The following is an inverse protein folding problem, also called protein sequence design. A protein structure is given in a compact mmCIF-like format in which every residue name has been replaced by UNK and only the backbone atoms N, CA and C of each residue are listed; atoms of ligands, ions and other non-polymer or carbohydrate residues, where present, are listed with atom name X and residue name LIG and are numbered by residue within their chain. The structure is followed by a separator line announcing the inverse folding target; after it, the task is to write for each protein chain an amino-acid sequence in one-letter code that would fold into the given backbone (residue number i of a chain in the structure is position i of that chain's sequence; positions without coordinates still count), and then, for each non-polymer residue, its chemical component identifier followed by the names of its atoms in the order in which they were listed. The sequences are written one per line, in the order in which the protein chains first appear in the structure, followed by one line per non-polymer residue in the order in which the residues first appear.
data_IF_064673311413
#
_entry.id   IF_064673311413
#
_cell.length_a   1.000
_cell.length_b   1.000
_cell.length_c   1.000
_cell.angle_alpha   90.00
_cell.angle_beta   90.00
_cell.angle_gamma   90.00
#
_symmetry.space_group_name_H-M   'P 1'
#
loop_
_entity.id
_entity.type
_entity.pdbx_description
1 polymer ?
#
# COMPACT_ATOMS: atom_id res chain seq x y z
N UNK A 1 26.23 49.93 25.53
CA UNK A 1 24.99 49.39 25.29
C UNK A 1 24.80 47.86 25.10
N UNK A 2 24.17 47.06 25.31
CA UNK A 2 23.73 45.63 25.36
C UNK A 2 22.57 45.84 24.19
N UNK A 3 22.72 44.95 23.26
CA UNK A 3 21.60 44.72 22.02
C UNK A 3 19.95 44.25 23.41
N UNK A 4 19.03 45.15 22.54
CA UNK A 4 17.81 44.54 22.48
C UNK A 4 17.77 43.17 22.18
N UNK A 5 16.74 42.29 22.87
CA UNK A 5 16.72 40.90 22.88
C UNK A 5 15.48 40.89 22.06
N UNK A 6 14.37 41.52 21.79
CA UNK A 6 13.31 41.25 21.43
C UNK A 6 12.42 42.43 20.53
N UNK A 7 11.18 42.97 20.03
CA UNK A 7 10.79 43.92 19.24
C UNK A 7 10.56 44.92 20.09
N UNK A 8 9.79 44.65 21.66
CA UNK A 8 9.52 45.28 22.07
C UNK A 8 10.56 46.38 22.83
N UNK A 9 11.60 45.92 23.04
CA UNK A 9 12.93 46.54 24.00
C UNK A 9 13.30 47.26 22.56
N UNK A 10 13.21 46.92 21.34
CA UNK A 10 14.15 47.36 20.53
C UNK A 10 13.10 48.89 20.19
N UNK A 11 11.74 48.95 20.35
CA UNK A 11 11.17 49.86 20.18
C UNK A 11 10.89 51.02 21.10
N UNK A 12 11.24 50.82 22.68
CA UNK A 12 11.09 51.13 23.63
C UNK A 12 13.03 52.08 23.34
N UNK A 13 13.67 51.19 23.10
CA UNK A 13 14.90 51.88 22.89
C UNK A 13 14.47 53.01 22.07
N UNK A 14 14.21 53.08 20.46
CA UNK A 14 14.37 54.06 19.68
C UNK A 14 13.32 54.85 20.47
N UNK A 15 12.24 55.18 20.26
CA UNK A 15 11.16 55.97 21.56
C UNK A 15 11.80 56.77 22.50
N UNK A 16 12.79 56.11 23.43
CA UNK A 16 13.63 56.63 24.53
C UNK A 16 14.95 57.42 23.74
N UNK A 17 15.55 57.44 22.73
CA UNK A 17 16.53 57.50 22.00
C UNK A 17 16.13 59.20 21.46
N UNK A 18 14.94 59.21 21.11
CA UNK A 18 14.34 60.22 19.89
C UNK A 18 13.73 60.79 20.83
N UNK A 19 13.31 60.65 21.83
CA UNK A 19 12.77 61.23 22.61
C UNK A 19 13.32 62.62 23.80
N UNK A 20 14.84 61.99 23.53
CA UNK A 20 16.38 62.43 24.46
C UNK A 20 16.68 62.98 23.53
N UNK A 21 16.55 63.44 22.13
CA UNK A 21 17.34 63.43 21.07
C UNK A 21 17.25 65.64 21.23
N UNK A 22 18.37 66.01 21.04
CA UNK A 22 18.18 67.99 21.30
C UNK A 22 17.77 68.66 19.92
N UNK A 23 17.95 67.91 19.30
CA UNK A 23 17.45 68.68 17.54
C UNK A 23 17.80 66.87 16.67
N UNK A 24 17.15 67.39 15.59
CA UNK A 24 17.44 66.94 14.77
C UNK A 24 18.05 65.81 13.96
N UNK A 25 19.25 66.50 14.26
CA UNK A 25 20.65 66.26 13.49
C UNK A 25 21.00 65.06 14.53
N UNK A 26 21.13 65.45 16.08
CA UNK A 26 21.15 64.31 17.30
C UNK A 26 20.45 63.43 16.91
N UNK A 27 19.31 63.72 16.88
CA UNK A 27 17.97 62.41 16.48
C UNK A 27 18.53 61.50 15.02
N UNK A 28 18.91 62.54 13.86
CA UNK A 28 19.39 61.34 13.10
C UNK A 28 20.47 60.62 13.35
N UNK A 29 21.71 60.89 14.30
CA UNK A 29 22.71 60.80 14.78
C UNK A 29 22.36 59.17 15.71
N UNK A 30 21.82 59.57 16.39
CA UNK A 30 20.90 58.21 17.09
C UNK A 30 20.37 57.36 16.74
N UNK A 31 19.94 57.72 15.32
CA UNK A 31 18.80 56.52 15.30
C UNK A 31 19.95 55.67 14.02
N UNK A 32 20.89 56.35 13.26
CA UNK A 32 21.89 55.64 12.90
C UNK A 32 23.05 54.61 13.60
N UNK A 33 23.11 55.16 14.95
CA UNK A 33 23.52 54.07 16.20
C UNK A 33 22.76 53.16 16.40
N UNK A 34 21.48 53.42 16.40
CA UNK A 34 20.42 52.07 16.97
C UNK A 34 20.28 51.41 15.63
N UNK A 35 20.15 51.36 14.56
CA UNK A 35 20.63 51.22 12.81
C UNK A 35 21.35 49.79 12.86
N UNK A 36 22.61 51.08 13.33
CA UNK A 36 24.05 49.87 13.32
C UNK A 36 24.10 48.47 13.77
N UNK A 37 23.58 49.24 15.04
CA UNK A 37 23.37 47.66 16.40
C UNK A 37 22.46 46.95 16.82
N UNK A 38 21.47 46.98 15.61
CA UNK A 38 20.45 46.15 15.18
C UNK A 38 21.23 45.43 13.82
N UNK A 39 22.10 45.93 12.84
CA UNK A 39 22.46 45.26 12.04
C UNK A 39 23.69 44.69 12.75
N UNK A 40 24.20 45.20 13.53
CA UNK A 40 25.48 44.07 14.53
C UNK A 40 24.63 43.12 15.08
N UNK A 41 23.81 43.37 15.78
CA UNK A 41 23.09 42.07 16.44
C UNK A 41 22.61 40.88 15.45
N UNK A 42 21.39 41.07 14.38
CA UNK A 42 21.22 40.53 13.36
C UNK A 42 22.56 39.61 13.00
N UNK A 43 23.48 40.22 12.44
CA UNK A 43 24.71 39.60 11.45
C UNK A 43 25.15 38.60 12.62
N UNK A 44 25.07 38.74 13.91
CA UNK A 44 25.64 37.98 15.37
C UNK A 44 24.93 36.42 15.55
N UNK A 45 23.41 36.99 15.59
CA UNK A 45 22.97 35.85 15.00
C UNK A 45 22.31 35.06 14.41
N UNK A 46 22.57 35.19 12.66
CA UNK A 46 22.71 34.26 11.85
C UNK A 46 24.25 34.38 11.10
N UNK A 47 25.11 33.38 12.03
CA UNK A 47 26.26 32.88 11.89
C UNK A 47 25.99 32.41 10.49
N UNK A 48 26.53 32.82 9.39
CA UNK A 48 26.19 31.90 7.85
C UNK A 48 26.66 31.31 8.08
N UNK A 49 27.02 30.39 8.59
CA UNK A 49 27.44 28.57 9.13
C UNK A 49 26.44 28.11 9.75
N UNK A 50 25.29 28.36 10.74
CA UNK A 50 24.11 27.82 11.01
C UNK A 50 23.00 27.83 10.07
N UNK A 51 23.04 28.62 9.48
CA UNK A 51 21.80 28.57 8.38
C UNK A 51 22.16 28.14 7.32
N UNK A 52 23.75 27.90 6.65
CA UNK A 52 24.07 26.87 5.83
C UNK A 52 23.78 25.61 6.26
N UNK A 53 24.25 25.32 7.57
CA UNK A 53 24.32 23.90 7.99
C UNK A 53 23.04 23.46 8.36
N UNK A 54 21.95 24.42 8.39
CA UNK A 54 20.34 24.09 8.54
C UNK A 54 19.44 24.09 7.32
N UNK A 55 20.25 24.46 5.92
CA UNK A 55 19.73 24.24 4.84
C UNK A 55 20.26 22.99 4.13
N UNK A 56 21.87 22.24 4.66
CA UNK A 56 21.82 21.27 4.04
C UNK A 56 21.34 19.88 4.66
N UNK A 57 21.05 20.24 6.15
CA UNK A 57 20.63 19.16 6.63
C UNK A 57 18.66 18.55 5.78
N UNK A 58 18.18 20.20 5.96
CA UNK A 58 16.74 20.33 4.99
C UNK A 58 17.09 19.78 3.75
N UNK A 59 17.76 19.47 2.83
CA UNK A 59 17.86 19.33 1.72
C UNK A 59 18.23 17.49 2.08
N UNK A 60 19.04 17.08 2.86
CA UNK A 60 19.24 15.79 2.96
C UNK A 60 18.25 14.84 3.46
N UNK A 61 17.46 15.79 4.44
CA UNK A 61 15.87 15.39 5.14
C UNK A 61 14.90 15.15 4.11
N UNK A 62 14.75 16.44 3.40
CA UNK A 62 13.97 15.79 1.70
C UNK A 62 14.35 15.12 1.03
N UNK A 63 15.72 14.54 0.35
CA UNK A 63 15.66 13.53 -0.29
C UNK A 63 15.85 12.41 0.27
N UNK A 64 15.63 11.86 1.84
CA UNK A 64 15.87 10.95 2.30
C UNK A 64 14.36 10.69 2.46
N UNK A 65 13.53 11.76 2.60
CA UNK A 65 11.83 11.27 2.81
C UNK A 65 11.30 10.81 0.75
N UNK A 66 11.87 11.51 0.28
CA UNK A 66 12.19 10.80 -1.46
C UNK A 66 11.94 9.78 -1.37
N UNK A 67 13.42 9.24 -1.32
CA UNK A 67 13.84 7.78 -1.35
C UNK A 67 12.64 7.00 -0.52
N UNK A 68 12.09 7.33 0.91
CA UNK A 68 11.06 6.33 1.53
C UNK A 68 10.06 6.23 0.67
N UNK A 69 9.52 7.56 0.28
CA UNK A 69 7.74 7.74 -0.09
C UNK A 69 8.06 6.73 -1.71
N UNK A 70 9.27 7.01 -2.49
CA UNK A 70 9.65 6.12 -3.90
C UNK A 70 9.75 4.31 -3.33
N UNK A 71 10.37 3.92 -1.97
CA UNK A 71 10.09 2.38 -1.27
C UNK A 71 8.95 2.22 -0.81
N UNK A 72 7.94 2.85 -0.57
CA UNK A 72 6.63 2.44 0.15
C UNK A 72 5.87 2.75 -1.11
N UNK A 73 6.41 3.72 -2.08
CA UNK A 73 5.23 2.92 -3.71
C UNK A 73 5.34 1.61 -4.24
N UNK A 74 6.99 1.32 -4.52
CA UNK A 74 7.30 0.04 -4.83
C UNK A 74 6.89 -0.84 -4.29
N UNK A 75 6.90 -1.22 -2.75
CA UNK A 75 6.12 -2.22 -1.64
C UNK A 75 4.42 -2.15 -1.91
N UNK A 76 3.92 -1.13 -2.27
CA UNK A 76 2.29 -1.13 -2.48
C UNK A 76 2.44 -1.71 -3.54
N UNK A 77 3.01 -1.31 -4.90
CA UNK A 77 2.74 -2.32 -6.14
C UNK A 77 3.02 -3.41 -5.73
N UNK A 78 4.18 -4.03 -5.44
CA UNK A 78 4.65 -5.36 -4.81
C UNK A 78 3.38 -6.38 -4.37
N UNK A 79 3.10 -5.82 -2.86
CA UNK A 79 1.67 -5.76 -1.96
C UNK A 79 0.85 -6.38 -3.09
N UNK A 80 0.38 -5.22 -3.81
CA UNK A 80 -1.03 -5.64 -4.51
C UNK A 80 -0.64 -6.99 -5.80
N UNK A 81 0.51 -6.85 -6.52
CA UNK A 81 0.56 -8.01 -7.17
C UNK A 81 0.63 -9.46 -6.49
N UNK A 82 0.89 -9.54 -5.17
CA UNK A 82 1.19 -10.39 -4.19
C UNK A 82 -0.47 -11.17 -3.71
N UNK A 83 -1.35 -10.11 -3.41
CA UNK A 83 -2.45 -10.02 -3.23
C UNK A 83 -3.40 -10.77 -4.35
N UNK A 84 -3.39 -9.92 -5.55
CA UNK A 84 -4.11 -10.63 -6.80
C UNK A 84 -3.33 -12.00 -6.94
N UNK A 85 -2.30 -12.23 -6.96
CA UNK A 85 -2.25 -13.76 -7.13
C UNK A 85 -2.56 -14.60 -6.12
N UNK A 86 -2.26 -14.37 -4.60
CA UNK A 86 -3.02 -14.95 -3.81
C UNK A 86 -4.54 -15.26 -3.94
N UNK A 87 -5.35 -14.20 -4.27
CA UNK A 87 -6.65 -14.22 -4.92
C UNK A 87 -6.58 -15.22 -5.69
N UNK A 88 -6.29 -14.98 -6.63
CA UNK A 88 -6.20 -15.97 -7.98
C UNK A 88 -6.56 -17.63 -7.73
N UNK A 89 -5.05 -17.83 -7.24
CA UNK A 89 -4.47 -19.27 -6.15
C UNK A 89 -6.16 -19.83 -5.53
N UNK A 90 -6.50 -19.11 -4.54
CA UNK A 90 -7.72 -19.20 -3.49
C UNK A 90 -9.00 -19.50 -4.56
N UNK A 91 -9.15 -18.76 -5.64
CA UNK A 91 -10.13 -18.62 -6.59
C UNK A 91 -10.06 -20.15 -7.61
N UNK A 92 -8.54 -20.88 -7.76
CA UNK A 92 -8.40 -22.00 -8.36
C UNK A 92 -8.84 -23.19 -7.48
N UNK A 93 -8.22 -22.90 -6.32
CA UNK A 93 -8.43 -23.75 -5.57
C UNK A 93 -9.95 -24.11 -5.18
N UNK A 94 -10.99 -22.97 -5.34
CA UNK A 94 -12.55 -23.44 -5.55
C UNK A 94 -12.61 -24.07 -6.42
N UNK A 95 -12.59 -23.81 -7.61
CA UNK A 95 -12.93 -24.39 -8.80
C UNK A 95 -12.22 -25.96 -8.94
N UNK A 96 -11.56 -26.12 -8.48
CA UNK A 96 -10.39 -27.19 -8.26
C UNK A 96 -12.10 -28.64 -7.48
N UNK A 97 -11.87 -28.12 -5.87
CA UNK A 97 -12.54 -28.68 -4.96
C UNK A 97 -14.30 -28.73 -6.13
N UNK A 98 -14.67 -27.90 -6.92
CA UNK A 98 -15.76 -27.91 -7.25
C UNK A 98 -15.91 -28.79 -8.55
N UNK A 99 -14.82 -29.02 -9.54
CA UNK A 99 -13.96 -29.96 -10.29
C UNK A 99 -14.53 -31.62 -9.15
N UNK A 100 -13.81 -31.50 -8.51
CA UNK A 100 -13.27 -33.05 -7.79
C UNK A 100 -15.10 -33.52 -7.57
N UNK A 101 -15.63 -32.70 -7.01
CA UNK A 101 -17.67 -32.97 -6.35
C UNK A 101 -17.65 -34.60 -7.55
N UNK A 102 -17.81 -33.54 -9.09
CA UNK A 102 -18.45 -33.80 -10.14
C UNK A 102 -17.76 -34.70 -10.96
N UNK A 103 -16.39 -34.83 -10.62
CA UNK A 103 -15.90 -35.99 -11.01
C UNK A 103 -16.51 -37.07 -10.01
N UNK A 104 -16.24 -37.03 -8.41
CA UNK A 104 -16.89 -37.97 -7.56
C UNK A 104 -18.29 -38.62 -8.15
N UNK A 105 -19.04 -37.59 -8.11
CA UNK A 105 -20.57 -37.61 -8.93
C UNK A 105 -20.87 -39.06 -10.11
N UNK A 106 -19.88 -38.30 -10.80
CA UNK A 106 -19.69 -39.36 -11.95
C UNK A 106 -19.42 -40.68 -12.04
N UNK A 107 -18.23 -41.15 -11.47
CA UNK A 107 -17.74 -42.01 -11.03
C UNK A 107 -18.31 -42.96 -9.81
N UNK A 108 -19.04 -42.54 -9.33
CA UNK A 108 -20.60 -43.12 -8.60
C UNK A 108 -21.47 -43.51 -9.40
N UNK A 109 -21.58 -42.78 -10.34
CA UNK A 109 -22.63 -43.35 -11.50
C UNK A 109 -22.47 -44.16 -12.59
N UNK A 110 -20.99 -44.11 -12.34
CA UNK A 110 -20.19 -45.10 -13.51
C UNK A 110 -20.35 -46.62 -12.93
N UNK A 111 -20.27 -46.92 -11.40
CA UNK A 111 -19.98 -47.80 -10.87
C UNK A 111 -21.75 -48.47 -10.38
N UNK A 112 -22.63 -47.79 -10.17
CA UNK A 112 -23.96 -47.88 -10.47
C UNK A 112 -24.26 -48.47 -11.66
N UNK A 113 -23.97 -48.14 -12.74
CA UNK A 113 -23.95 -48.93 -14.07
C UNK A 113 -23.50 -49.61 -14.19
N UNK A 114 -22.43 -49.89 -13.64
CA UNK A 114 -21.41 -50.84 -14.14
C UNK A 114 -22.26 -52.25 -13.55
N UNK A 115 -22.53 -52.21 -11.79
CA UNK A 115 -23.23 -52.95 -11.32
C UNK A 115 -24.69 -53.59 -11.67
N UNK A 116 -25.25 -52.94 -12.26
CA UNK A 116 -26.61 -53.28 -13.20
C UNK A 116 -26.39 -54.02 -14.58
N UNK A 117 -25.30 -53.34 -15.05
CA UNK A 117 -25.01 -54.50 -16.40
C UNK A 117 -24.64 -55.85 -15.82
N UNK A 118 -23.80 -55.78 -14.80
CA UNK A 118 -23.18 -57.04 -14.11
C UNK A 118 -24.51 -58.08 -14.17
N UNK A 119 -25.24 -57.46 -12.91
CA UNK A 119 -26.61 -57.89 -12.79
C UNK A 119 -27.68 -58.49 -13.59
N UNK A 120 -27.81 -57.52 -14.91
CA UNK A 120 -28.47 -57.82 -15.99
C UNK A 120 -27.74 -58.89 -16.64
N UNK A 121 -26.83 -58.93 -17.16
CA UNK A 121 -25.45 -60.50 -17.78
C UNK A 121 -26.03 -61.89 -17.28
N UNK A 122 -26.02 -61.55 -15.81
CA UNK A 122 -25.94 -62.66 -15.32
C UNK A 122 -27.57 -63.24 -14.81
N UNK A 123 -29.04 -62.36 -14.83
CA UNK A 123 -29.97 -62.84 -15.38
C UNK A 123 -29.90 -63.75 -16.77
N UNK A 124 -29.35 -62.67 -17.84
CA UNK A 124 -29.55 -62.88 -19.12
C UNK A 124 -28.57 -64.41 -19.42
N UNK A 125 -27.52 -64.78 -18.38
CA UNK A 125 -26.91 -66.18 -18.63
C UNK A 125 -27.88 -67.64 -18.32
N UNK A 126 -28.18 -66.63 -16.74
CA UNK A 126 -29.35 -67.93 -16.39
C UNK A 126 -30.61 -68.03 -16.78
N UNK A 127 -31.04 -67.35 -17.82
CA UNK A 127 -32.16 -67.36 -18.46
C UNK A 127 -31.82 -68.19 -19.64
N UNK A 128 -30.74 -68.12 -20.36
CA UNK A 128 -30.47 -68.62 -21.45
C UNK A 128 -29.72 -70.39 -21.21
N UNK A 129 -29.51 -70.25 -19.52
CA UNK A 129 -29.60 -71.92 -18.52
C UNK A 129 -30.83 -72.42 -19.18
N UNK A 130 -31.94 -72.20 -18.56
CA UNK A 130 -33.43 -72.03 -18.01
C UNK A 130 -34.41 -72.73 -19.42
N UNK A 131 -33.38 -72.02 -20.87
CA UNK A 131 -34.12 -72.12 -21.94
C UNK A 131 -33.45 -73.35 -22.67
N UNK A 132 -32.66 -73.98 -22.14
CA UNK A 132 -31.74 -75.72 -22.27
C UNK A 132 -32.95 -76.76 -22.41
N UNK A 133 -34.27 -76.28 -22.69
CA UNK A 133 -35.34 -77.37 -22.54
C UNK A 133 -36.74 -76.77 -23.10
N UNK A 134 -37.20 -77.12 -24.18
CA UNK A 134 -38.44 -77.26 -24.89
C UNK A 134 -37.98 -75.69 -26.28
N UNK A 135 -37.52 -76.06 -27.07
CA UNK A 135 -38.11 -75.64 -28.35
C UNK A 135 -39.49 -74.50 -28.72
N UNK A 136 -39.28 -73.61 -28.75
CA UNK A 136 -40.42 -72.73 -29.74
C UNK A 136 -39.00 -71.33 -30.25
N UNK A 137 -38.47 -71.63 -31.37
CA UNK A 137 -38.24 -70.53 -32.29
C UNK A 137 -39.57 -70.64 -33.00
N UNK A 138 -40.36 -68.92 -32.54
CA UNK A 138 -41.01 -68.32 -33.57
C UNK A 138 -40.10 -68.18 -34.54
N UNK A 139 -40.63 -68.50 -35.90
CA UNK A 139 -40.18 -67.76 -37.17
C UNK A 139 -41.55 -66.91 -37.65
N UNK A 140 -40.89 -65.68 -38.21
CA UNK A 140 -41.70 -64.81 -38.46
C UNK A 140 -42.44 -63.68 -37.78
N UNK A 141 -41.76 -62.48 -38.13
CA UNK A 141 -41.98 -61.52 -38.10
C UNK A 141 -41.04 -60.25 -38.98
N UNK A 142 -41.95 -59.32 -40.07
CA UNK A 142 -41.25 -58.81 -41.28
C UNK A 142 -40.97 -57.68 -40.09
#
# INVERSE_FOLDING_TARGET
MNAPANSTEWADLIVKEMSSASDLNDARNRAFRILEMFGKSTANCSTPNEAQKMREEHKILKQMLGGLLHQNGVLKRAFLIQHNRLKDYQDMVRERSQFKEIVDKYQQQIKALEDRNYVLSLHLAQSDHRSGISGHRNPDVF
#
